data_IF_815566369172
#
_entry.id   IF_815566369172
#
_cell.length_a   1.000
_cell.length_b   1.000
_cell.length_c   1.000
_cell.angle_alpha   90.00
_cell.angle_beta   90.00
_cell.angle_gamma   90.00
#
_symmetry.space_group_name_H-M   'P 1'
#
loop_
_entity.id
_entity.type
_entity.pdbx_description
1 polymer ?
#
# COMPACT_ATOMS: atom_id res chain seq x y z
N UNK A 1 0.97 11.36 -21.99
CA UNK A 1 0.86 9.88 -21.78
C UNK A 1 0.36 9.66 -20.86
N UNK A 2 -0.60 8.96 -20.83
CA UNK A 2 -0.97 8.19 -19.63
C UNK A 2 -0.43 6.85 -19.70
N UNK A 3 -0.58 6.12 -18.12
CA UNK A 3 0.22 5.01 -17.80
C UNK A 3 -0.66 4.08 -16.76
N UNK A 4 -1.21 2.76 -16.68
CA UNK A 4 -1.63 2.02 -15.70
C UNK A 4 -0.56 1.28 -14.66
N UNK A 5 -0.71 1.01 -13.80
CA UNK A 5 -0.21 -0.08 -13.01
C UNK A 5 -0.86 -0.65 -12.29
N UNK A 6 -0.39 -2.08 -11.78
CA UNK A 6 -1.44 -2.86 -10.84
C UNK A 6 -0.78 -3.35 -9.61
N UNK A 7 -0.83 -3.37 -8.86
CA UNK A 7 -0.19 -4.00 -7.19
C UNK A 7 -1.44 -4.77 -6.46
N UNK A 8 -0.57 -5.77 -5.84
CA UNK A 8 -1.53 -6.71 -5.02
C UNK A 8 -0.28 -7.28 -3.93
N UNK A 9 -0.40 -7.28 -2.56
CA UNK A 9 -0.03 -7.25 -1.65
C UNK A 9 -1.00 -8.33 -0.04
N UNK A 10 -0.27 -9.06 0.19
CA UNK A 10 -0.73 -9.62 1.32
C UNK A 10 0.18 -10.21 2.30
N UNK A 11 -0.66 -9.81 3.83
CA UNK A 11 0.66 -10.53 4.73
C UNK A 11 -0.84 -11.19 5.89
N UNK A 12 0.09 -12.10 6.57
CA UNK A 12 -1.06 -12.85 7.52
C UNK A 12 -0.72 -12.16 9.02
N UNK A 13 -1.84 -12.29 9.48
CA UNK A 13 -1.76 -12.20 10.83
C UNK A 13 -0.48 -13.09 11.60
N UNK A 14 -0.16 -12.19 12.71
CA UNK A 14 0.48 -13.04 13.95
C UNK A 14 0.81 -12.21 15.10
N UNK A 15 2.00 -12.07 15.97
CA UNK A 15 1.93 -11.99 16.86
C UNK A 15 0.89 -10.59 17.38
N UNK A 16 1.77 -10.04 18.47
CA UNK A 16 0.77 -8.67 18.89
C UNK A 16 0.34 -7.62 18.00
N UNK A 17 -0.71 -6.80 17.90
CA UNK A 17 -1.07 -6.06 17.48
C UNK A 17 -0.10 -4.56 17.79
N UNK A 18 -0.12 -3.34 17.37
CA UNK A 18 -1.38 -2.75 16.26
C UNK A 18 -1.60 -3.36 15.13
N UNK A 19 -2.23 -3.25 14.22
CA UNK A 19 -1.46 -2.63 12.21
C UNK A 19 -1.34 -2.06 11.87
N UNK A 20 -0.50 -2.04 10.73
CA UNK A 20 -0.45 0.16 10.16
C UNK A 20 -0.63 -0.83 8.59
N UNK A 21 -1.69 0.21 8.36
CA UNK A 21 -2.54 -0.15 7.05
C UNK A 21 -2.98 1.39 6.67
N UNK A 22 -1.77 1.86 5.49
CA UNK A 22 -2.02 3.08 4.57
C UNK A 22 -1.82 4.15 5.47
N UNK A 23 -0.81 4.02 6.20
CA UNK A 23 0.21 4.53 7.33
C UNK A 23 -0.41 4.73 8.58
N UNK A 24 -1.49 4.28 8.80
CA UNK A 24 -2.47 4.38 9.95
C UNK A 24 -2.12 3.24 10.89
N UNK A 25 -1.80 3.47 12.02
CA UNK A 25 -2.01 2.04 13.61
C UNK A 25 -3.17 2.18 13.41
N UNK A 26 -3.81 0.55 13.57
CA UNK A 26 -5.19 0.73 14.17
C UNK A 26 -5.18 -0.57 15.33
N UNK A 27 -5.53 -0.14 15.83
CA UNK A 27 -5.43 -1.01 17.32
C UNK A 27 -6.75 -2.37 17.43
N UNK A 28 -5.72 -3.18 17.09
CA UNK A 28 -6.27 -4.97 17.07
C UNK A 28 -5.36 -5.41 17.81
N UNK A 29 -5.99 -7.39 18.12
CA UNK A 29 -5.38 -7.74 18.95
C UNK A 29 -3.86 -8.69 18.23
N UNK A 30 -3.75 -8.64 17.14
CA UNK A 30 -3.13 -9.23 16.26
C UNK A 30 -1.83 -8.48 15.11
N UNK A 31 -1.26 -8.61 15.24
CA UNK A 31 -0.22 -7.82 14.07
C UNK A 31 -0.29 -8.11 12.83
N UNK A 32 0.69 -7.69 11.74
CA UNK A 32 0.36 -8.45 10.29
C UNK A 32 2.40 -8.94 10.85
N UNK A 33 2.76 -10.06 10.24
CA UNK A 33 4.14 -10.71 9.81
C UNK A 33 4.56 -10.12 8.72
N UNK A 34 5.65 -8.96 8.94
CA UNK A 34 6.84 -8.98 7.37
C UNK A 34 7.84 -8.73 8.09
N UNK A 35 8.45 -8.18 7.29
CA UNK A 35 10.31 -7.87 7.23
C UNK A 35 10.16 -6.23 7.72
N UNK A 36 9.54 -5.45 7.23
CA UNK A 36 8.63 -4.31 7.29
C UNK A 36 7.37 -3.77 8.45
N UNK A 37 6.99 -3.01 8.73
CA UNK A 37 5.87 -2.42 9.50
C UNK A 37 4.19 -3.23 9.24
N UNK A 38 4.81 -3.67 8.16
CA UNK A 38 3.44 -4.96 7.41
C UNK A 38 2.48 -4.20 6.79
N UNK A 39 2.72 -3.32 6.13
CA UNK A 39 1.41 -1.95 5.47
C UNK A 39 1.52 -2.41 4.10
N UNK A 40 0.79 -4.00 4.08
CA UNK A 40 -0.13 -4.26 3.06
C UNK A 40 -0.51 -3.40 2.21
N UNK A 41 -1.26 -2.05 2.17
CA UNK A 41 -1.80 -1.33 1.36
C UNK A 41 -0.73 -0.66 0.58
N UNK A 42 0.31 -0.04 1.49
CA UNK A 42 1.31 0.81 0.97
C UNK A 42 2.19 0.01 0.09
N UNK A 43 2.25 -1.32 0.41
CA UNK A 43 2.97 -2.20 -0.50
C UNK A 43 2.51 -2.85 -2.19
N UNK A 44 1.14 -2.90 -2.22
CA UNK A 44 0.34 -2.83 -3.04
C UNK A 44 0.35 -1.34 -3.93
N UNK A 45 0.50 -0.87 -3.45
CA UNK A 45 0.37 1.14 -3.80
C UNK A 45 1.97 1.26 -4.57
N UNK A 46 3.10 0.85 -3.90
CA UNK A 46 4.23 1.05 -4.22
C UNK A 46 4.18 0.21 -5.51
N UNK A 47 3.81 -1.27 -5.78
CA UNK A 47 3.82 -2.08 -6.84
C UNK A 47 3.32 -1.34 -8.09
N UNK A 48 1.99 -0.37 -7.39
CA UNK A 48 1.15 -0.29 -8.50
C UNK A 48 1.75 0.59 -9.32
N UNK A 49 2.31 1.66 -8.89
CA UNK A 49 3.57 2.79 -8.79
C UNK A 49 4.81 2.40 -9.41
N UNK A 50 5.55 1.17 -9.47
CA UNK A 50 6.56 0.71 -10.32
C UNK A 50 6.17 -0.13 -11.23
N UNK A 51 5.18 -0.64 -11.35
CA UNK A 51 4.76 -1.05 -12.57
C UNK A 51 4.19 -0.39 -13.54
N UNK A 52 3.85 0.72 -13.03
CA UNK A 52 3.21 2.10 -14.17
C UNK A 52 4.21 2.30 -14.99
N UNK A 53 5.39 2.46 -14.48
CA UNK A 53 6.50 2.99 -15.09
C UNK A 53 7.65 2.18 -15.54
N UNK A 54 7.40 1.00 -15.38
CA UNK A 54 8.21 -0.72 -16.12
C UNK A 54 9.36 -1.09 -15.30
N UNK A 55 8.95 -0.15 -14.12
CA UNK A 55 10.68 -0.48 -13.31
C UNK A 55 10.75 -1.75 -12.58
N UNK A 56 9.65 -2.44 -12.64
CA UNK A 56 9.67 -3.56 -11.58
C UNK A 56 8.22 -3.85 -10.30
N UNK A 57 9.00 -4.28 -9.00
CA UNK A 57 8.57 -4.56 -8.08
C UNK A 57 9.32 -4.20 -6.70
N UNK A 58 8.49 -3.76 -5.69
CA UNK A 58 8.98 -3.30 -4.48
C UNK A 58 9.93 -4.48 -4.27
N UNK A 59 10.43 -5.90 -4.02
CA UNK A 59 11.13 -6.91 -3.76
C UNK A 59 12.77 -6.77 -4.88
N UNK A 60 12.26 -6.02 -6.08
CA UNK A 60 13.60 -5.64 -6.97
C UNK A 60 13.80 -3.94 -6.10
N UNK A 61 13.15 -3.45 -5.47
CA UNK A 61 13.41 -2.04 -5.18
C UNK A 61 14.25 -1.63 -4.13
N UNK A 62 13.67 -3.05 -3.23
CA UNK A 62 13.96 -2.75 -1.72
C UNK A 62 14.07 -5.00 -1.41
N UNK A 63 15.17 -5.03 -1.57
CA UNK A 63 15.81 -6.50 -1.65
C UNK A 63 15.61 -6.92 -0.13
N UNK A 64 14.89 -7.89 0.41
CA UNK A 64 15.01 -8.12 1.60
C UNK A 64 16.01 -8.79 2.38
N UNK A 65 17.00 -9.15 1.68
CA UNK A 65 18.72 -9.11 2.17
C UNK A 65 19.58 -7.95 2.52
N UNK A 66 18.84 -6.55 2.57
CA UNK A 66 19.71 -5.60 2.15
C UNK A 66 19.24 -4.95 3.75
N UNK A 67 19.84 -5.33 4.73
CA UNK A 67 19.51 -4.66 6.25
C UNK A 67 19.15 -3.34 6.42
N UNK A 68 20.03 -2.57 5.28
CA UNK A 68 19.04 -1.23 4.94
C UNK A 68 17.60 -0.74 5.16
N UNK A 69 16.88 -1.55 4.52
CA UNK A 69 15.49 -1.86 4.88
C UNK A 69 14.84 -2.97 6.17
N UNK A 70 15.41 -2.91 6.84
CA UNK A 70 14.79 -4.11 7.95
C UNK A 70 14.38 -3.36 9.34
N UNK A 71 13.24 -3.38 9.23
CA UNK A 71 12.04 -2.65 9.61
C UNK A 71 11.81 -1.17 9.75
N UNK A 72 11.56 -0.89 8.17
CA UNK A 72 11.64 0.07 7.39
C UNK A 72 10.41 0.65 7.04
N UNK A 73 9.97 1.73 7.61
CA UNK A 73 8.73 2.19 7.24
C UNK A 73 8.07 2.47 6.08
N UNK A 74 7.13 1.58 5.47
CA UNK A 74 6.19 1.48 4.39
C UNK A 74 6.06 2.72 3.58
N UNK A 75 6.06 4.07 4.36
CA UNK A 75 5.65 5.29 4.02
C UNK A 75 7.02 5.89 3.35
N UNK A 76 7.97 5.11 4.04
CA UNK A 76 9.16 5.75 3.61
C UNK A 76 9.62 5.15 2.11
N UNK A 77 9.24 3.26 1.88
CA UNK A 77 9.58 2.87 0.53
C UNK A 77 8.74 3.38 -0.34
N UNK A 78 7.61 3.80 0.22
CA UNK A 78 6.64 4.48 -0.69
C UNK A 78 6.92 5.93 -1.40
N UNK A 79 7.53 6.60 -0.54
CA UNK A 79 8.16 8.00 -1.16
C UNK A 79 9.51 7.64 -1.81
N UNK A 80 10.37 6.43 -1.27
CA UNK A 80 11.31 6.24 -2.75
C UNK A 80 11.25 6.15 -3.93
N UNK A 81 9.67 4.97 -4.32
CA UNK A 81 9.08 4.48 -5.39
C UNK A 81 8.91 5.59 -5.97
N UNK A 82 7.95 6.29 -5.43
CA UNK A 82 7.37 7.44 -5.80
C UNK A 82 8.48 8.49 -6.18
N UNK A 83 9.43 8.74 -5.55
CA UNK A 83 10.71 9.74 -6.53
C UNK A 83 11.20 9.04 -7.24
N UNK A 84 11.14 7.30 -7.54
CA UNK A 84 11.91 6.87 -8.67
C UNK A 84 10.77 6.99 -10.14
N UNK A 85 9.23 6.75 -9.81
CA UNK A 85 8.58 7.49 -10.67
C UNK A 85 8.52 8.64 -11.55
N UNK A 86 8.33 10.01 -10.42
CA UNK A 86 9.39 11.00 -10.76
C UNK A 86 10.35 11.76 -11.64
N UNK A 87 11.30 10.59 -11.01
CA UNK A 87 12.68 10.91 -12.23
C UNK A 87 12.48 10.04 -13.28
N UNK A 88 11.50 8.95 -13.97
CA UNK A 88 11.10 8.91 -15.11
C UNK A 88 9.98 10.19 -15.43
N UNK A 89 9.55 11.03 -15.04
CA UNK A 89 9.00 11.99 -15.89
C UNK A 89 7.67 11.96 -15.48
N UNK A 90 6.87 11.34 -14.78
CA UNK A 90 5.73 11.32 -14.47
C UNK A 90 5.01 11.51 -12.92
N UNK A 91 3.94 11.74 -12.98
CA UNK A 91 2.88 12.17 -11.77
C UNK A 91 1.84 11.23 -11.90
N UNK A 92 1.13 11.15 -10.66
CA UNK A 92 0.33 11.09 -10.42
C UNK A 92 -1.51 11.75 -10.90
N UNK A 93 -1.88 10.73 -11.71
CA UNK A 93 -3.07 10.97 -12.18
C UNK A 93 -4.08 10.88 -11.12
N UNK A 94 -4.32 9.73 -10.33
CA UNK A 94 -5.14 9.55 -9.40
C UNK A 94 -4.69 8.05 -8.55
N UNK A 95 -5.00 7.34 -7.63
CA UNK A 95 -4.85 6.05 -6.92
C UNK A 95 -6.05 5.67 -6.44
N UNK A 96 -6.43 4.34 -6.69
CA UNK A 96 -7.48 4.01 -5.96
C UNK A 96 -6.60 2.33 -5.44
N UNK A 97 -7.20 1.99 -3.94
CA UNK A 97 -6.61 1.08 -2.99
C UNK A 97 -7.72 0.32 -2.69
N UNK A 98 -8.03 -0.98 -2.40
CA UNK A 98 -8.80 -1.88 -1.89
C UNK A 98 -8.49 -2.65 -1.13
N UNK A 99 -8.39 -2.79 0.56
CA UNK A 99 -8.47 -3.26 1.36
C UNK A 99 -9.31 -4.42 1.86
N UNK A 100 -8.68 -6.10 1.77
CA UNK A 100 -9.99 -7.04 2.14
C UNK A 100 -9.55 -7.85 2.85
N UNK A 101 -10.37 -7.12 4.20
CA UNK A 101 -10.54 -7.83 5.48
C UNK A 101 -11.28 -7.96 6.08
N UNK A 102 -11.57 -9.33 7.14
CA UNK A 102 -13.01 -9.65 8.00
C UNK A 102 -12.97 -8.70 8.78
N UNK A 103 -11.74 -8.14 9.50
CA UNK A 103 -11.82 -7.55 10.34
C UNK A 103 -10.25 -7.15 10.52
N UNK A 104 -9.58 -6.08 11.82
CA UNK A 104 -10.66 -4.69 12.17
C UNK A 104 -11.54 -4.34 10.80
N UNK A 105 -12.40 -3.20 11.30
CA UNK A 105 -13.62 -2.31 10.79
C UNK A 105 -12.36 -1.14 10.30
N UNK A 106 -12.34 -1.23 8.66
CA UNK A 106 -11.18 -0.05 8.02
C UNK A 106 -11.91 1.34 8.14
N UNK A 107 -13.23 1.61 7.95
CA UNK A 107 -13.99 2.90 7.32
C UNK A 107 -13.42 3.97 8.44
N UNK A 108 -13.29 3.33 9.56
CA UNK A 108 -13.00 4.59 10.46
C UNK A 108 -12.02 5.55 10.40
N UNK A 109 -10.87 4.65 9.81
CA UNK A 109 -9.63 5.36 9.19
C UNK A 109 -9.15 5.19 8.35
N UNK A 110 -10.11 5.33 7.31
CA UNK A 110 -9.89 5.76 5.54
C UNK A 110 -9.46 7.06 4.95
N UNK A 111 -10.04 8.12 5.97
CA UNK A 111 -10.04 9.52 5.56
C UNK A 111 -8.78 9.44 6.07
N UNK A 112 -7.97 9.01 7.22
CA UNK A 112 -6.23 9.00 8.03
C UNK A 112 -5.48 8.07 6.90
N UNK A 113 -5.90 7.42 6.37
CA UNK A 113 -5.18 6.82 4.84
C UNK A 113 -4.43 7.68 3.89
N UNK A 114 -5.94 8.21 3.04
CA UNK A 114 -6.10 8.76 2.20
C UNK A 114 -5.20 10.12 2.11
N UNK A 115 -4.90 10.70 3.13
CA UNK A 115 -4.39 11.64 3.92
C UNK A 115 -3.20 11.73 3.83
N UNK A 116 -2.43 10.66 4.53
CA UNK A 116 -1.39 9.89 4.87
C UNK A 116 -0.69 9.45 3.07
N UNK A 117 -1.37 8.65 2.08
CA UNK A 117 -0.86 8.70 1.01
C UNK A 117 -1.06 9.73 -0.16
N UNK A 118 -1.85 11.16 0.53
CA UNK A 118 -1.61 11.60 -0.61
C UNK A 118 -0.21 12.61 -0.13
N UNK A 119 -0.48 12.88 0.89
CA UNK A 119 0.84 13.95 1.55
C UNK A 119 2.19 12.58 1.40
N UNK A 120 2.28 11.73 1.04
CA UNK A 120 3.35 10.79 0.71
C UNK A 120 3.90 10.94 -0.91
N UNK A 121 2.54 10.91 -1.71
CA UNK A 121 2.68 11.53 -3.04
C UNK A 121 2.84 12.67 -3.55
N UNK A 122 2.56 13.57 -3.08
CA UNK A 122 2.57 15.09 -3.25
C UNK A 122 1.37 15.42 -3.81
N UNK A 123 0.47 14.98 -3.80
CA UNK A 123 -0.81 15.22 -4.42
C UNK A 123 -2.31 15.63 -3.73
N UNK A 124 -2.97 15.80 -4.15
CA UNK A 124 -4.35 16.34 -4.17
C UNK A 124 -4.98 15.13 -3.08
N UNK A 125 -6.21 15.25 -2.40
CA UNK A 125 -6.55 13.96 -1.63
C UNK A 125 -7.70 13.27 -2.28
N UNK A 126 -8.28 14.27 -3.61
CA UNK A 126 -9.43 13.83 -3.97
C UNK A 126 -8.92 12.97 -5.53
N UNK A 127 -6.99 12.97 -5.29
CA UNK A 127 -6.60 12.06 -6.79
C UNK A 127 -6.61 10.67 -5.48
N UNK A 128 -6.67 10.71 -4.34
CA UNK A 128 -6.40 9.30 -3.59
C UNK A 128 -7.76 9.18 -3.13
N UNK A 129 -7.85 7.53 -3.52
CA UNK A 129 -9.50 6.93 -2.76
C UNK A 129 -8.46 5.48 -1.87
N UNK A 130 -9.51 5.30 -1.05
CA UNK A 130 -9.11 3.87 -0.42
C UNK A 130 -10.72 3.28 0.08
N UNK A 131 -10.33 1.96 -0.32
CA UNK A 131 -11.44 1.13 -0.22
C UNK A 131 -11.69 0.24 0.48
N UNK A 132 -12.21 -0.20 1.39
CA UNK A 132 -12.18 -1.95 2.37
C UNK A 132 -13.76 -2.50 1.94
N UNK A 133 -13.50 -3.62 1.98
CA UNK A 133 -14.67 -4.79 1.89
C UNK A 133 -14.43 -6.24 2.64
N UNK A 134 -15.35 -6.86 3.32
CA UNK A 134 -14.84 -8.39 3.59
C UNK A 134 -15.37 -9.15 2.20
N UNK A 135 -14.83 -10.38 2.58
CA UNK A 135 -15.04 -11.82 1.55
C UNK A 135 -16.00 -12.22 2.12
N UNK A 136 -17.20 -11.94 2.69
CA UNK A 136 -18.26 -12.74 3.32
C UNK A 136 -17.67 -13.66 3.73
N UNK A 137 -16.84 -13.82 4.74
CA UNK A 137 -16.94 -15.22 5.27
C UNK A 137 -15.90 -16.32 4.72
N UNK A 138 -15.50 -15.53 3.25
CA UNK A 138 -15.15 -16.58 2.24
C UNK A 138 -13.19 -16.59 1.84
N UNK A 139 -12.54 -17.49 2.19
CA UNK A 139 -11.15 -17.86 1.84
C UNK A 139 -10.12 -17.30 3.06
N UNK A 140 -8.88 -16.98 3.14
CA UNK A 140 -8.07 -16.73 4.00
C UNK A 140 -8.60 -15.62 4.51
N UNK A 141 -8.51 -14.48 3.68
CA UNK A 141 -8.98 -13.22 4.53
C UNK A 141 -10.29 -13.43 4.65
N UNK A 142 -11.83 -13.85 4.80
CA UNK A 142 -12.33 -14.61 5.06
C UNK A 142 -12.69 -15.11 7.09
N UNK A 143 -11.39 -16.05 6.71
CA UNK A 143 -11.28 -16.48 7.45
C UNK A 143 -10.41 -16.25 8.85
N UNK A 144 -9.86 -15.10 8.44
CA UNK A 144 -9.09 -13.74 9.46
C UNK A 144 -7.74 -14.46 9.88
N UNK A 145 -7.25 -15.26 8.44
CA UNK A 145 -5.67 -15.82 8.19
C UNK A 145 -4.74 -14.38 7.88
N UNK A 146 -5.11 -13.88 7.45
CA UNK A 146 -4.66 -12.22 6.85
C UNK A 146 -5.37 -11.19 6.48
N UNK A 147 -4.51 -9.88 6.04
CA UNK A 147 -5.17 -8.96 4.99
C UNK A 147 -4.53 -8.86 3.57
N UNK A 148 -5.20 -8.57 2.48
CA UNK A 148 -5.10 -8.39 1.37
C UNK A 148 -5.49 -6.99 0.81
N UNK A 149 -4.43 -6.74 -0.29
CA UNK A 149 -4.88 -5.39 -0.74
C UNK A 149 -4.62 -5.44 -2.16
N UNK A 150 -5.44 -4.71 -2.76
CA UNK A 150 -5.44 -4.64 -4.30
C UNK A 150 -4.86 -2.96 -4.48
N UNK A 151 -4.44 -2.63 -5.48
CA UNK A 151 -4.09 -0.98 -6.10
C UNK A 151 -3.99 -0.83 -7.21
N UNK A 152 -4.71 0.26 -8.10
CA UNK A 152 -4.21 0.13 -9.01
C UNK A 152 -3.88 1.72 -8.78
N UNK A 153 -2.66 2.79 -9.89
CA UNK A 153 -2.35 3.83 -10.31
C UNK A 153 -2.40 4.15 -11.37
N UNK A 154 -2.74 5.26 -11.57
CA UNK A 154 -2.85 6.03 -13.38
C UNK A 154 -1.91 7.21 -13.39
N UNK A 155 -0.80 7.09 -13.99
CA UNK A 155 0.10 8.10 -14.32
C UNK A 155 0.31 8.65 -15.36
N UNK A 156 0.47 10.69 -15.69
CA UNK A 156 0.18 11.07 -16.34
C UNK A 156 1.96 11.72 -16.37
N UNK A 157 2.26 11.72 -17.49
CA UNK A 157 3.82 12.04 -18.37
C UNK A 157 3.90 13.83 -17.97
N UNK A 158 4.51 13.88 -17.06
CA UNK A 158 4.95 15.42 -17.27
C UNK A 158 5.57 16.25 -18.32
N UNK A 159 5.07 16.79 -18.65
CA UNK A 159 5.10 17.75 -19.82
C UNK A 159 6.64 18.30 -20.23
#
# INVERSE_FOLDING_TARGET
MIRIGHGFDVHAFGGAGPIIIGGVAIPYEKGLLAHSDGDVALHALTDALLGAVALGDIGKLFPDTDMAYQGADSRGLLREAYRQVRLQGYRVGNVDVTIIAQAPKMRPHIDAMRACIAEDLGCDVQQVNVKATTTEKLGFTGRGEGIACEAVALLLKDS
#
